data_IF_400114769055
#
_entry.id   IF_400114769055
#
_cell.length_a   1.000
_cell.length_b   1.000
_cell.length_c   1.000
_cell.angle_alpha   90.00
_cell.angle_beta   90.00
_cell.angle_gamma   90.00
#
_symmetry.space_group_name_H-M   'P 1'
#
loop_
_entity.id
_entity.type
_entity.pdbx_description
1 polymer ?
#
# COMPACT_ATOMS: atom_id res chain seq x y z
N UNK A 1 1.63 0.51 28.98
CA UNK A 1 0.90 0.32 28.14
C UNK A 1 1.82 0.78 26.95
N UNK A 2 3.10 1.69 26.86
CA UNK A 2 3.73 1.65 25.60
C UNK A 2 4.05 0.20 25.18
N UNK A 3 4.69 -0.97 25.88
CA UNK A 3 4.72 -1.87 25.45
C UNK A 3 3.89 -3.13 24.61
N UNK A 4 2.62 -2.60 25.34
CA UNK A 4 1.54 -3.40 24.37
C UNK A 4 0.74 -3.09 23.34
N UNK A 5 0.97 -1.12 23.47
CA UNK A 5 0.81 -0.95 22.15
C UNK A 5 2.17 -1.28 20.68
N UNK A 6 3.04 -1.48 21.31
CA UNK A 6 4.41 -1.47 20.45
C UNK A 6 4.19 -3.06 19.71
N UNK A 7 3.94 -4.24 20.60
CA UNK A 7 3.28 -5.55 20.36
C UNK A 7 2.38 -5.63 19.38
N UNK A 8 0.95 -4.93 19.74
CA UNK A 8 0.20 -5.00 18.53
C UNK A 8 0.45 -4.09 17.51
N UNK A 9 1.21 -3.20 17.34
CA UNK A 9 1.51 -2.93 16.41
C UNK A 9 2.19 -3.57 15.46
N UNK A 10 3.52 -4.19 16.05
CA UNK A 10 4.68 -4.90 15.61
C UNK A 10 3.52 -6.41 14.81
N UNK A 11 2.54 -7.25 15.95
CA UNK A 11 2.01 -8.19 14.98
C UNK A 11 0.64 -7.67 13.82
N UNK A 12 0.59 -6.09 13.58
CA UNK A 12 -0.11 -5.83 12.83
C UNK A 12 0.65 -5.79 11.30
N UNK A 13 1.90 -5.01 11.35
CA UNK A 13 2.97 -5.13 10.39
C UNK A 13 3.55 -6.65 10.17
N UNK A 14 3.32 -7.66 11.17
CA UNK A 14 4.02 -9.04 10.80
C UNK A 14 2.72 -9.51 9.97
N UNK A 15 1.51 -9.61 10.00
CA UNK A 15 0.52 -10.03 9.19
C UNK A 15 0.46 -9.35 7.72
N UNK A 16 0.56 -7.74 7.65
CA UNK A 16 0.78 -7.12 6.16
C UNK A 16 1.59 -7.41 5.52
N UNK A 17 3.16 -8.67 6.45
CA UNK A 17 3.73 -8.66 5.59
C UNK A 17 3.90 -10.19 5.31
N UNK A 18 3.24 -11.04 5.94
CA UNK A 18 2.55 -12.13 5.47
C UNK A 18 1.09 -12.20 4.78
N UNK A 19 0.83 -10.86 4.28
CA UNK A 19 -0.51 -11.57 3.53
C UNK A 19 -0.07 -11.39 2.25
N UNK A 20 1.38 -10.97 1.56
CA UNK A 20 1.47 -10.74 -0.02
C UNK A 20 1.76 -12.27 -0.16
N UNK A 21 2.83 -12.87 0.73
CA UNK A 21 3.21 -14.28 0.35
C UNK A 21 1.87 -15.58 0.39
N UNK A 22 1.05 -14.93 1.00
CA UNK A 22 -0.36 -15.91 1.48
C UNK A 22 -1.16 -15.44 0.03
N UNK A 23 -1.28 -14.32 -0.81
CA UNK A 23 -1.93 -14.46 -1.56
C UNK A 23 -1.32 -14.90 -2.75
N UNK A 24 -0.27 -15.11 -2.74
CA UNK A 24 0.40 -16.13 -3.87
C UNK A 24 0.54 -17.39 -3.65
N UNK A 25 -0.11 -18.12 -2.75
CA UNK A 25 -0.27 -19.22 -1.78
C UNK A 25 -1.33 -19.81 -2.32
N UNK A 26 -2.64 -19.28 -1.70
CA UNK A 26 -3.86 -19.31 -1.13
C UNK A 26 -5.04 -19.65 -2.70
N UNK A 27 -4.80 -18.65 -3.60
CA UNK A 27 -5.74 -18.87 -4.20
C UNK A 27 -5.51 -19.95 -5.23
N UNK A 28 -4.23 -20.70 -5.15
CA UNK A 28 -4.28 -22.12 -5.81
C UNK A 28 -4.87 -22.96 -5.37
N UNK A 29 -5.32 -22.97 -3.96
CA UNK A 29 -6.83 -24.16 -3.38
C UNK A 29 -8.03 -23.56 -3.81
N UNK A 30 -8.56 -22.63 -4.32
CA UNK A 30 -9.48 -22.24 -5.00
C UNK A 30 -9.63 -21.95 -6.22
N UNK A 31 -9.21 -21.63 -6.80
CA UNK A 31 -8.84 -21.11 -8.67
C UNK A 31 -8.12 -22.40 -9.25
N UNK A 32 -8.73 -23.30 -10.11
CA UNK A 32 -8.02 -24.69 -10.94
C UNK A 32 -7.16 -23.78 -11.98
N UNK A 33 -5.46 -23.88 -11.91
CA UNK A 33 -4.68 -23.58 -12.68
C UNK A 33 -4.01 -22.03 -12.73
N UNK A 34 -4.39 -21.74 -11.36
CA UNK A 34 -4.32 -20.65 -10.42
C UNK A 34 -1.82 -20.82 -10.46
N UNK A 35 -1.36 -19.79 -10.94
CA UNK A 35 0.07 -19.64 -11.10
C UNK A 35 0.46 -18.10 -11.06
N UNK A 36 1.64 -17.64 -10.07
CA UNK A 36 1.67 -16.75 -9.97
C UNK A 36 2.29 -16.06 -11.20
N UNK A 37 3.32 -16.91 -12.39
CA UNK A 37 3.48 -16.12 -13.40
C UNK A 37 2.48 -16.65 -14.45
N UNK A 38 1.69 -17.74 -14.53
CA UNK A 38 1.15 -17.78 -15.36
C UNK A 38 -0.60 -16.91 -15.46
N UNK A 39 -0.77 -16.87 -14.16
CA UNK A 39 -2.16 -15.70 -13.67
C UNK A 39 -1.60 -14.45 -13.17
N UNK A 40 -0.46 -13.89 -13.43
CA UNK A 40 -0.33 -12.64 -12.87
C UNK A 40 -0.96 -11.55 -12.43
N UNK A 41 -1.90 -11.17 -13.39
CA UNK A 41 -3.07 -10.20 -13.07
C UNK A 41 -4.26 -10.64 -12.15
N UNK A 42 -4.51 -11.64 -11.99
CA UNK A 42 -5.55 -12.54 -11.45
C UNK A 42 -4.81 -12.07 -9.82
N UNK A 43 -3.93 -12.93 -9.67
CA UNK A 43 -2.45 -13.16 -8.61
C UNK A 43 -2.45 -11.36 -8.11
N UNK A 44 -2.31 -10.46 -8.75
CA UNK A 44 -2.09 -9.15 -8.32
C UNK A 44 -3.49 -8.04 -7.83
N UNK A 45 -4.46 -8.88 -8.45
CA UNK A 45 -6.02 -8.05 -8.18
C UNK A 45 -6.07 -9.04 -6.66
N UNK A 46 -6.21 -10.27 -6.73
CA UNK A 46 -6.00 -11.02 -5.30
C UNK A 46 -5.43 -10.00 -3.74
N UNK A 47 -3.87 -9.92 -4.94
CA UNK A 47 -3.05 -9.30 -3.69
C UNK A 47 -3.06 -7.84 -3.46
N UNK A 48 -3.82 -6.64 -4.53
CA UNK A 48 -4.30 -5.65 -4.12
C UNK A 48 -5.24 -5.51 -3.25
N UNK A 49 -6.40 -6.25 -3.29
CA UNK A 49 -7.81 -6.32 -2.92
C UNK A 49 -7.48 -7.21 -0.97
N UNK A 50 -6.73 -8.11 -0.71
CA UNK A 50 -6.44 -8.70 0.22
C UNK A 50 -5.77 -7.95 1.08
N UNK A 51 -4.66 -7.16 0.44
CA UNK A 51 -3.80 -5.78 1.32
C UNK A 51 -4.67 -4.88 1.90
N UNK A 52 -5.30 -4.22 0.53
CA UNK A 52 -6.02 -3.14 0.82
C UNK A 52 -6.87 -3.24 2.22
N UNK A 53 -7.99 -4.41 1.90
CA UNK A 53 -9.27 -4.75 3.05
C UNK A 53 -8.56 -4.89 4.32
N UNK A 54 -7.04 -5.72 4.68
CA UNK A 54 -6.46 -5.57 5.40
C UNK A 54 -5.91 -4.43 6.13
N UNK A 55 -5.41 -3.67 5.81
CA UNK A 55 -4.75 -2.30 5.79
C UNK A 55 -5.72 -1.40 6.50
N UNK A 56 -7.28 -1.46 5.87
CA UNK A 56 -8.02 -0.54 6.39
C UNK A 56 -8.32 -1.54 7.21
N UNK A 57 -8.78 -2.86 7.32
CA UNK A 57 -9.45 -3.44 8.84
C UNK A 57 -8.42 -3.42 9.85
N UNK A 58 -7.24 -3.51 9.70
CA UNK A 58 -6.54 -3.16 10.64
C UNK A 58 -6.25 -1.95 11.32
N UNK A 59 -6.37 -0.68 10.55
CA UNK A 59 -6.60 0.82 10.99
C UNK A 59 -7.87 1.16 11.93
N UNK A 60 -9.20 0.02 11.22
CA UNK A 60 -10.75 0.40 12.47
C UNK A 60 -10.26 -0.52 13.42
N UNK A 61 -9.53 -1.67 13.66
CA UNK A 61 -9.33 -1.96 14.81
C UNK A 61 -8.68 -1.62 15.85
N UNK A 62 -7.43 -0.87 15.32
CA UNK A 62 -6.16 -0.26 16.00
C UNK A 62 -6.25 0.90 16.28
N UNK A 63 -7.91 2.03 15.84
CA UNK A 63 -7.58 2.99 16.21
C UNK A 63 -6.70 4.29 16.56
N UNK A 64 -5.62 4.50 15.87
CA UNK A 64 -4.51 4.73 16.58
C UNK A 64 -4.70 6.34 16.64
N UNK A 65 -5.22 7.07 16.72
CA UNK A 65 -5.43 8.37 16.51
C UNK A 65 -6.15 9.38 16.46
N UNK A 66 -7.77 9.07 16.45
CA UNK A 66 -9.39 9.53 16.01
C UNK A 66 -9.87 9.58 17.79
N UNK A 67 -9.77 11.09 17.93
CA UNK A 67 -10.70 11.66 18.98
C UNK A 67 -12.01 11.16 18.29
N UNK A 68 -13.23 10.48 19.30
CA UNK A 68 -14.36 10.85 19.07
C UNK A 68 -15.18 12.27 18.51
N UNK A 69 -14.98 12.85 17.41
CA UNK A 69 -15.51 13.77 16.93
C UNK A 69 -16.66 14.14 16.90
N UNK A 70 -17.80 14.48 17.22
CA UNK A 70 -19.68 13.91 16.95
C UNK A 70 -18.87 15.22 15.40
N UNK A 71 -19.09 13.88 14.16
CA UNK A 71 -19.41 14.60 12.70
C UNK A 71 -20.46 14.24 12.04
N UNK A 72 -21.08 15.32 11.17
CA UNK A 72 -22.30 15.33 10.64
C UNK A 72 -21.88 14.13 9.09
N UNK A 73 -22.94 13.32 9.15
CA UNK A 73 -22.75 12.17 8.01
C UNK A 73 -22.25 12.86 7.01
N UNK A 74 -22.37 13.93 6.34
CA UNK A 74 -21.89 14.59 5.68
C UNK A 74 -20.50 14.86 5.59
N UNK A 75 -19.99 15.33 6.93
CA UNK A 75 -18.45 16.15 7.16
C UNK A 75 -17.52 14.20 6.61
N UNK A 76 -18.07 12.94 7.00
CA UNK A 76 -18.07 12.00 7.01
C UNK A 76 -17.77 11.59 5.30
N UNK A 77 -18.87 11.80 4.72
CA UNK A 77 -18.88 11.25 3.48
C UNK A 77 -17.56 12.38 2.45
N UNK A 78 -17.82 13.61 2.89
CA UNK A 78 -16.73 14.40 2.39
C UNK A 78 -15.39 13.92 2.14
N UNK A 79 -15.30 13.75 4.07
CA UNK A 79 -13.72 13.39 3.98
C UNK A 79 -13.47 11.83 3.26
N UNK A 80 -14.40 10.62 3.26
CA UNK A 80 -14.30 9.74 2.48
C UNK A 80 -14.34 9.74 0.78
N UNK A 81 -14.80 10.89 0.32
CA UNK A 81 -14.68 11.40 -0.83
C UNK A 81 -13.24 11.50 -1.20
N UNK A 82 -12.73 12.36 -0.28
CA UNK A 82 -11.57 13.10 -0.13
C UNK A 82 -10.22 12.16 -0.16
N UNK A 83 -10.50 10.82 0.69
CA UNK A 83 -9.72 9.88 0.60
C UNK A 83 -9.45 9.10 -0.57
N UNK A 84 -10.81 9.10 -1.49
CA UNK A 84 -10.95 8.10 -2.67
C UNK A 84 -9.96 8.93 -3.78
N UNK A 85 -10.36 9.82 -3.91
CA UNK A 85 -9.25 11.27 -4.65
C UNK A 85 -8.15 11.24 -4.61
N UNK A 86 -7.45 11.00 -3.25
CA UNK A 86 -6.30 11.29 -2.65
C UNK A 86 -5.41 9.44 -3.30
N UNK A 87 -5.94 8.89 -3.08
CA UNK A 87 -5.98 7.36 -3.60
C UNK A 87 -5.58 7.06 -4.88
N UNK A 88 -6.72 7.64 -5.29
CA UNK A 88 -7.08 7.95 -6.95
C UNK A 88 -5.35 8.24 -7.45
N UNK A 89 -5.45 9.71 -7.00
CA UNK A 89 -4.40 10.48 -7.99
C UNK A 89 -3.10 9.66 -7.28
N UNK A 90 -2.93 8.73 -6.42
CA UNK A 90 -1.72 8.62 -6.08
C UNK A 90 -1.31 7.20 -6.72
N UNK A 91 -2.34 6.75 -6.99
CA UNK A 91 -2.03 5.56 -8.50
C UNK A 91 -1.59 6.04 -9.51
N UNK A 92 -2.10 7.28 -10.05
CA UNK A 92 -1.85 8.14 -11.62
C UNK A 92 -0.47 7.98 -11.15
N UNK A 93 -0.52 8.85 -10.14
CA UNK A 93 1.39 9.55 -10.39
C UNK A 93 2.57 8.55 -9.89
N UNK A 94 2.09 7.07 -8.92
CA UNK A 94 2.61 5.86 -9.02
C UNK A 94 3.25 5.26 -10.52
N UNK A 95 2.03 5.29 -11.35
CA UNK A 95 2.12 4.53 -12.73
C UNK A 95 2.80 5.50 -13.58
N UNK A 96 2.65 6.93 -13.34
CA UNK A 96 3.64 7.70 -14.06
C UNK A 96 4.99 7.66 -14.41
N UNK A 97 5.54 7.65 -12.92
CA UNK A 97 6.46 7.20 -11.86
C UNK A 97 6.86 5.98 -12.34
N UNK A 98 6.45 4.56 -12.90
CA UNK A 98 7.22 3.64 -13.08
C UNK A 98 7.34 3.30 -14.56
N UNK A 99 6.47 3.85 -15.32
CA UNK A 99 6.62 4.13 -16.80
C UNK A 99 7.92 5.24 -17.01
N UNK A 100 7.98 6.02 -16.38
CA UNK A 100 9.31 6.88 -16.72
C UNK A 100 9.77 6.35 -16.38
N UNK A 101 10.36 5.34 -15.19
CA UNK A 101 11.26 4.60 -14.90
C UNK A 101 11.79 3.61 -15.98
N UNK A 102 11.13 3.06 -16.90
CA UNK A 102 10.71 2.35 -18.30
C UNK A 102 10.18 1.36 -18.27
N UNK A 103 8.76 1.41 -17.47
CA UNK A 103 7.82 0.42 -18.04
C UNK A 103 6.97 0.68 -18.99
N UNK A 104 6.14 -0.49 -19.96
CA UNK A 104 5.75 -0.54 -21.34
C UNK A 104 4.81 0.43 -21.16
N UNK A 105 4.22 1.43 -21.96
CA UNK A 105 3.08 1.99 -21.92
C UNK A 105 1.67 1.67 -22.38
N UNK A 106 2.02 0.63 -23.40
CA UNK A 106 0.92 0.11 -24.23
C UNK A 106 0.89 -1.46 -24.03
N UNK A 107 1.75 -2.12 -24.07
CA UNK A 107 1.91 -3.49 -23.87
C UNK A 107 1.57 -4.07 -22.70
N UNK A 108 1.98 -3.47 -21.85
CA UNK A 108 1.91 -4.04 -20.02
C UNK A 108 1.16 -2.86 -19.16
N UNK A 109 0.12 -2.15 -19.58
CA UNK A 109 -0.52 -1.08 -19.17
C UNK A 109 -1.18 -1.53 -17.97
N UNK A 110 -1.82 -2.50 -17.81
CA UNK A 110 -2.93 -3.28 -16.60
C UNK A 110 -1.86 -3.45 -15.35
N UNK A 111 -0.72 -4.15 -15.79
CA UNK A 111 0.07 -5.01 -14.95
C UNK A 111 1.05 -3.64 -14.12
N UNK A 112 1.17 -2.52 -15.05
CA UNK A 112 1.84 -1.52 -14.13
C UNK A 112 0.89 -0.52 -13.59
N UNK A 113 -0.40 -0.66 -14.15
CA UNK A 113 -1.03 0.09 -13.12
C UNK A 113 -1.64 -0.48 -11.81
N UNK A 114 -1.41 -1.98 -11.82
CA UNK A 114 -2.36 -2.86 -11.13
C UNK A 114 -0.92 -2.80 -9.97
N UNK A 115 0.31 -2.91 -10.33
CA UNK A 115 1.82 -2.39 -9.15
C UNK A 115 1.80 -0.79 -9.33
N UNK A 116 1.30 0.13 -9.63
CA UNK A 116 1.08 1.48 -9.16
C UNK A 116 -0.11 1.67 -7.65
N UNK A 117 -1.34 0.58 -8.23
CA UNK A 117 -2.37 0.29 -6.90
C UNK A 117 -1.80 -0.30 -5.85
N UNK A 118 -0.97 -1.47 -5.97
CA UNK A 118 -0.25 -2.07 -5.14
C UNK A 118 0.58 -1.26 -3.92
N UNK A 119 1.16 -0.33 -4.88
CA UNK A 119 2.21 0.77 -3.88
C UNK A 119 1.81 1.50 -3.10
N UNK A 120 0.71 2.00 -4.18
CA UNK A 120 -0.14 3.00 -3.21
C UNK A 120 -0.79 2.62 -2.05
N UNK A 121 -1.11 1.47 -2.15
CA UNK A 121 -2.19 0.33 -1.29
C UNK A 121 -0.81 0.27 0.41
N UNK A 122 -0.02 0.00 -0.12
CA UNK A 122 1.27 0.06 0.92
C UNK A 122 1.78 1.84 1.89
N UNK A 123 1.42 2.59 0.64
CA UNK A 123 2.02 3.86 0.96
C UNK A 123 1.20 5.20 1.66
N UNK A 124 0.13 5.24 0.21
CA UNK A 124 -1.18 6.51 0.42
C UNK A 124 -2.30 6.10 0.91
N UNK A 125 -2.59 5.02 0.95
CA UNK A 125 -3.95 4.20 1.92
C UNK A 125 -3.46 4.12 3.19
N UNK A 126 -2.10 3.95 3.71
CA UNK A 126 -2.14 3.72 5.30
C UNK A 126 -1.58 5.38 5.67
N UNK A 127 -1.28 6.39 4.82
CA UNK A 127 -1.32 7.41 4.99
C UNK A 127 -2.52 8.37 5.77
N UNK A 128 -3.74 7.82 4.82
CA UNK A 128 -4.99 8.30 4.34
C UNK A 128 -6.01 7.46 5.69
N UNK A 129 -5.40 6.31 6.04
CA UNK A 129 -5.78 5.58 7.38
C UNK A 129 -5.19 6.26 8.54
N UNK A 130 -4.44 6.36 8.83
CA UNK A 130 -3.46 7.12 9.82
C UNK A 130 -3.82 8.49 9.96
N UNK A 131 -3.49 8.81 9.25
CA UNK A 131 -3.27 10.47 9.28
C UNK A 131 -4.83 11.30 8.89
N UNK A 132 -5.48 10.36 7.89
CA UNK A 132 -6.59 11.39 7.04
C UNK A 132 -5.96 12.03 5.99
N UNK A 133 -6.95 12.96 5.13
CA UNK A 133 -6.92 13.64 4.33
C UNK A 133 -6.12 14.95 4.43
N UNK A 134 -5.14 14.74 5.70
CA UNK A 134 -4.37 16.09 6.03
C UNK A 134 -2.91 16.01 5.38
N UNK A 135 -2.39 17.14 4.41
CA UNK A 135 -1.24 16.97 3.86
C UNK A 135 -0.71 17.46 4.69
N UNK A 136 -1.37 18.78 5.85
CA UNK A 136 -0.15 19.21 6.75
C UNK A 136 0.86 18.32 7.95
N UNK A 137 -0.42 17.54 8.16
CA UNK A 137 0.20 16.37 8.74
C UNK A 137 1.46 15.04 8.26
N UNK A 138 1.12 14.99 7.16
CA UNK A 138 1.86 13.85 5.88
C UNK A 138 2.81 14.44 5.47
N UNK A 139 2.90 16.03 5.67
CA UNK A 139 4.28 16.75 5.52
C UNK A 139 4.97 16.79 6.62
N UNK A 140 4.38 16.39 7.92
CA UNK A 140 4.80 17.15 9.02
C UNK A 140 5.43 15.59 9.45
N UNK A 141 4.57 14.44 9.39
CA UNK A 141 5.30 13.24 10.02
C UNK A 141 6.29 12.53 8.55
N UNK A 142 6.16 13.05 7.76
CA UNK A 142 7.42 12.28 7.20
C UNK A 142 9.02 13.54 7.07
N UNK A 143 8.64 14.33 7.44
CA UNK A 143 9.85 15.58 8.02
C UNK A 143 10.62 15.07 8.96
N UNK A 144 11.74 15.74 8.77
CA UNK A 144 13.07 14.81 10.00
C UNK A 144 12.58 15.14 11.06
N UNK A 145 12.60 14.06 12.18
CA UNK A 145 11.98 14.18 13.53
C UNK A 145 10.51 14.59 13.69
N UNK A 146 9.65 14.54 12.54
CA UNK A 146 8.35 14.90 12.41
C UNK A 146 7.09 13.64 12.98
N UNK A 147 7.60 12.86 12.84
CA UNK A 147 7.07 11.78 13.66
C UNK A 147 7.08 11.83 14.98
N UNK A 148 5.74 11.83 16.06
CA UNK A 148 5.76 12.06 17.39
C UNK A 148 5.14 10.72 18.13
N UNK A 149 4.69 9.84 17.63
CA UNK A 149 4.38 8.63 17.97
C UNK A 149 4.78 7.25 17.30
N UNK A 150 4.73 6.25 17.77
CA UNK A 150 4.98 4.29 17.22
C UNK A 150 4.44 4.57 16.16
N UNK A 151 3.12 4.60 15.82
CA UNK A 151 2.66 4.51 14.71
C UNK A 151 3.06 5.45 13.71
N UNK A 152 3.30 6.84 14.26
CA UNK A 152 3.89 7.58 12.66
C UNK A 152 5.46 6.93 12.44
N UNK A 153 6.07 6.74 13.32
CA UNK A 153 7.53 6.18 13.14
C UNK A 153 7.30 5.36 12.02
N UNK A 154 6.37 4.04 12.35
CA UNK A 154 6.21 2.84 12.27
C UNK A 154 5.70 3.13 10.12
N UNK A 155 4.44 4.42 10.50
CA UNK A 155 4.27 4.20 9.06
C UNK A 155 4.78 5.33 8.24
N UNK A 156 6.17 5.60 8.95
CA UNK A 156 7.81 6.06 8.04
C UNK A 156 8.21 5.03 7.65
N UNK A 157 8.64 4.11 8.07
CA UNK A 157 9.06 2.90 7.82
C UNK A 157 8.44 1.96 6.99
N UNK A 158 7.07 1.58 7.39
CA UNK A 158 6.57 0.89 6.19
C UNK A 158 6.73 1.78 4.88
N UNK A 159 5.92 2.86 4.96
CA UNK A 159 6.59 4.00 3.50
C UNK A 159 7.98 3.64 2.95
N UNK A 160 8.62 4.11 3.57
CA UNK A 160 10.16 3.96 3.19
C UNK A 160 10.24 2.71 2.30
N UNK A 161 10.13 1.12 3.49
CA UNK A 161 10.41 -0.18 3.29
C UNK A 161 9.93 -0.30 1.46
N UNK A 162 8.55 -0.24 1.29
CA UNK A 162 8.07 -0.52 0.51
C UNK A 162 8.56 0.67 -0.81
N UNK A 163 8.55 1.54 -1.03
CA UNK A 163 9.08 2.28 -2.02
C UNK A 163 10.72 1.84 -2.35
N UNK A 164 11.57 1.42 -1.54
CA UNK A 164 12.80 1.03 -1.28
C UNK A 164 12.90 -0.48 -2.14
N UNK A 165 11.54 -1.15 -1.80
CA UNK A 165 11.43 -2.54 -2.06
C UNK A 165 10.80 -2.86 -3.84
N UNK A 166 10.13 -1.77 -3.50
CA UNK A 166 9.77 -1.62 -5.16
C UNK A 166 10.90 -1.61 -6.33
N UNK A 167 11.76 -0.42 -5.48
CA UNK A 167 12.88 0.02 -6.08
C UNK A 167 13.63 -1.32 -6.31
N UNK A 168 14.09 -2.19 -5.50
CA UNK A 168 15.06 -3.25 -5.21
C UNK A 168 14.32 -4.53 -6.06
N UNK A 169 13.12 -4.38 -6.33
CA UNK A 169 12.52 -5.68 -7.00
C UNK A 169 12.74 -5.45 -7.94
N UNK A 170 13.52 -4.32 -9.49
CA UNK A 170 13.70 -3.72 -10.55
C UNK A 170 14.78 -4.06 -10.99
N UNK A 171 15.79 -4.67 -9.73
CA UNK A 171 17.45 -5.14 -9.84
C UNK A 171 17.45 -6.36 -10.79
N UNK A 172 16.62 -7.29 -10.58
CA UNK A 172 16.93 -8.65 -11.42
C UNK A 172 16.78 -7.56 -12.82
N UNK A 173 15.99 -7.03 -12.77
CA UNK A 173 15.92 -6.63 -14.72
C UNK A 173 17.12 -6.56 -15.61
N UNK A 174 17.57 -5.58 -15.35
CA UNK A 174 19.81 -6.06 -15.70
C UNK A 174 20.08 -7.28 -16.03
N UNK A 175 19.78 -8.12 -15.15
CA UNK A 175 20.26 -9.19 -14.96
C UNK A 175 19.80 -9.95 -16.38
N UNK A 176 18.67 -9.93 -16.68
CA UNK A 176 17.64 -10.46 -17.51
C UNK A 176 17.71 -10.16 -19.03
N UNK A 177 18.54 -9.12 -19.72
CA UNK A 177 19.08 -8.38 -20.60
C UNK A 177 18.67 -9.29 -22.06
N UNK A 178 18.75 -11.10 -21.85
CA UNK A 178 18.56 -11.42 -22.95
C UNK A 178 16.81 -11.66 -23.34
N UNK A 179 15.76 -10.87 -22.54
CA UNK A 179 14.21 -11.25 -22.90
C UNK A 179 14.11 -9.88 -23.52
N UNK A 180 13.45 -10.28 -23.81
CA UNK A 180 12.10 -8.64 -24.35
C UNK A 180 11.55 -8.13 -23.30
N UNK A 181 11.66 -7.14 -23.12
CA UNK A 181 11.34 -6.17 -21.91
C UNK A 181 10.13 -6.63 -20.77
N UNK A 182 10.01 -7.32 -19.96
CA UNK A 182 9.52 -7.73 -19.21
C UNK A 182 8.17 -6.63 -18.44
#
# INVERSE_FOLDING_TARGET
MRDAEARRLWAANLLRAAAVPLTAVVPAFFMDGFTVLGTHLAWLCVCVLCVGTLNVGLCLVLKPSLPPKRSSVANKISRFLKCCIYFFMSCILFHAIIVLYGAPLIESVTETFLFAVLLSTFTTLQCLCMLGPNIQAWIRVFSKNGATSIWENSLQITTTCSILGAWFGAFPIPLDWDRPWQ
#
